data_IF_529693356516
#
_entry.id   IF_529693356516
#
_cell.length_a   1.000
_cell.length_b   1.000
_cell.length_c   1.000
_cell.angle_alpha   90.00
_cell.angle_beta   90.00
_cell.angle_gamma   90.00
#
_symmetry.space_group_name_H-M   'P 1'
#
loop_
_entity.id
_entity.type
_entity.pdbx_description
1 polymer ?
#
# COMPACT_ATOMS: atom_id res chain seq x y z
N UNK A 1 -21.62 12.40 -19.55
CA UNK A 1 -21.26 13.72 -18.74
C UNK A 1 -22.52 14.32 -17.73
N UNK A 2 -23.65 14.01 -18.76
CA UNK A 2 -24.67 14.48 -17.58
C UNK A 2 -25.13 13.89 -16.69
N UNK A 3 -25.39 12.66 -16.72
CA UNK A 3 -25.09 12.01 -15.37
C UNK A 3 -24.10 12.18 -14.19
N UNK A 4 -23.20 12.37 -14.84
CA UNK A 4 -22.01 12.75 -13.50
C UNK A 4 -22.20 14.29 -13.12
N UNK A 5 -22.28 15.23 -14.09
CA UNK A 5 -22.81 16.77 -13.19
C UNK A 5 -24.78 16.35 -12.42
N UNK A 6 -25.61 15.32 -13.24
CA UNK A 6 -26.78 15.23 -11.92
C UNK A 6 -26.25 14.62 -10.43
N UNK A 7 -25.29 13.68 -10.43
CA UNK A 7 -25.01 13.72 -9.25
C UNK A 7 -23.58 14.11 -8.62
N UNK A 8 -23.23 15.03 -9.16
CA UNK A 8 -22.21 15.99 -8.61
C UNK A 8 -23.45 17.37 -7.80
N UNK A 9 -24.50 17.56 -8.84
CA UNK A 9 -25.20 18.39 -8.67
C UNK A 9 -26.98 18.60 -7.67
N UNK A 10 -26.96 17.52 -7.51
CA UNK A 10 -28.07 17.34 -7.05
C UNK A 10 -28.59 16.38 -5.78
N UNK A 11 -27.21 15.11 -6.10
CA UNK A 11 -27.04 14.14 -4.99
C UNK A 11 -25.63 14.14 -4.02
N UNK A 12 -24.79 15.06 -4.81
CA UNK A 12 -23.91 15.68 -4.00
C UNK A 12 -22.88 15.04 -3.80
N UNK A 13 -22.45 14.12 -4.74
CA UNK A 13 -21.21 12.83 -4.16
C UNK A 13 -20.13 13.73 -4.52
N UNK A 14 -18.80 13.52 -3.70
CA UNK A 14 -18.10 13.48 -4.43
C UNK A 14 -16.55 13.91 -5.17
N UNK A 15 -17.36 12.45 -5.55
CA UNK A 15 -16.34 11.83 -6.65
C UNK A 15 -16.90 10.10 -7.52
N UNK A 16 -16.11 10.03 -8.35
CA UNK A 16 -16.63 9.14 -9.19
C UNK A 16 -15.18 7.80 -9.34
N UNK A 17 -15.25 6.84 -9.05
CA UNK A 17 -14.71 5.82 -9.62
C UNK A 17 -14.81 5.09 -11.38
N UNK A 18 -14.14 4.61 -11.59
CA UNK A 18 -14.55 4.46 -13.61
C UNK A 18 -14.28 3.22 -13.21
N UNK A 19 -15.20 2.10 -13.34
CA UNK A 19 -15.16 0.49 -13.60
C UNK A 19 -14.56 0.63 -15.31
N UNK A 20 -13.65 -0.16 -15.79
CA UNK A 20 -13.02 -0.35 -16.95
C UNK A 20 -12.58 0.31 -17.40
N UNK A 21 -12.22 1.92 -17.01
CA UNK A 21 -12.13 3.05 -17.94
C UNK A 21 -11.48 3.28 -19.15
N UNK A 22 -10.66 2.52 -19.04
CA UNK A 22 -9.76 2.47 -20.47
C UNK A 22 -10.38 2.00 -21.37
N UNK A 23 -12.02 1.27 -22.08
CA UNK A 23 -12.88 1.44 -22.56
C UNK A 23 -13.28 3.25 -23.19
N UNK A 24 -13.25 3.70 -21.80
CA UNK A 24 -13.68 5.16 -22.39
C UNK A 24 -12.58 6.17 -23.21
N UNK A 25 -11.28 5.60 -23.50
CA UNK A 25 -10.65 5.78 -24.74
C UNK A 25 -10.50 5.62 -25.87
N UNK A 26 -11.22 4.35 -25.97
CA UNK A 26 -11.40 3.75 -27.21
C UNK A 26 -11.61 4.46 -28.50
N UNK A 27 -11.89 4.43 -29.37
CA UNK A 27 -12.85 4.51 -30.95
C UNK A 27 -13.50 3.32 -31.33
N UNK A 28 -14.71 3.57 -32.15
CA UNK A 28 -15.48 2.89 -32.62
C UNK A 28 -14.92 1.91 -33.10
N UNK A 29 -13.49 1.80 -33.63
CA UNK A 29 -12.77 -0.01 -34.10
C UNK A 29 -12.22 -0.29 -32.76
N UNK A 30 -12.23 0.37 -31.96
CA UNK A 30 -12.35 0.06 -30.56
C UNK A 30 -10.26 -0.26 -30.14
N UNK A 31 -9.72 0.82 -31.43
CA UNK A 31 -8.06 1.18 -30.85
C UNK A 31 -8.35 2.36 -29.69
N UNK A 32 -6.89 2.27 -28.99
CA UNK A 32 -6.30 3.23 -28.00
C UNK A 32 -6.20 4.62 -28.75
N UNK A 33 -7.27 5.50 -28.21
CA UNK A 33 -6.95 6.84 -28.55
C UNK A 33 -5.43 7.45 -27.77
N UNK A 34 -4.72 8.04 -28.67
CA UNK A 34 -3.72 9.09 -27.80
C UNK A 34 -4.03 10.44 -27.23
N UNK A 35 -5.22 10.51 -27.48
CA UNK A 35 -6.08 12.06 -26.89
C UNK A 35 -7.74 11.75 -26.83
N UNK A 36 -7.72 11.37 -25.69
CA UNK A 36 -8.67 10.44 -25.41
C UNK A 36 -10.03 11.56 -25.45
N UNK A 37 -11.09 12.08 -26.07
CA UNK A 37 -11.65 13.49 -25.73
C UNK A 37 -12.89 13.28 -24.83
N UNK A 38 -13.55 12.22 -24.38
CA UNK A 38 -14.17 11.50 -22.99
C UNK A 38 -13.52 12.05 -21.98
N UNK A 39 -12.19 11.29 -21.71
CA UNK A 39 -11.20 11.54 -20.70
C UNK A 39 -11.06 12.78 -20.35
N UNK A 40 -10.57 13.61 -21.17
CA UNK A 40 -10.27 15.19 -21.25
C UNK A 40 -11.31 16.05 -20.67
N UNK A 41 -12.63 16.00 -21.41
CA UNK A 41 -13.66 16.49 -20.81
C UNK A 41 -14.04 16.20 -19.92
N UNK A 42 -13.99 15.00 -19.23
CA UNK A 42 -14.43 14.99 -17.49
C UNK A 42 -13.47 15.49 -16.87
N UNK A 43 -12.27 15.51 -16.83
CA UNK A 43 -11.17 16.22 -16.49
C UNK A 43 -11.17 17.31 -16.48
N UNK A 44 -11.88 18.18 -16.96
CA UNK A 44 -11.49 19.97 -17.57
C UNK A 44 -13.24 20.38 -17.35
N UNK A 45 -13.93 19.91 -16.85
CA UNK A 45 -15.80 20.26 -16.80
C UNK A 45 -15.62 20.72 -15.70
N UNK A 46 -16.27 22.24 -15.80
CA UNK A 46 -16.05 23.02 -14.77
C UNK A 46 -16.73 22.59 -13.31
N UNK A 47 -17.95 22.00 -13.55
CA UNK A 47 -18.69 21.26 -12.63
C UNK A 47 -18.00 20.40 -11.95
N UNK A 48 -17.62 19.25 -12.24
CA UNK A 48 -16.61 18.60 -12.15
C UNK A 48 -15.18 18.75 -11.74
N UNK A 49 -14.73 19.46 -11.49
CA UNK A 49 -13.02 20.10 -11.30
C UNK A 49 -13.04 19.92 -10.35
N UNK A 50 -13.96 20.40 -9.21
CA UNK A 50 -13.35 19.62 -7.79
C UNK A 50 -14.20 18.26 -7.02
N UNK A 51 -14.70 17.62 -8.14
CA UNK A 51 -15.00 16.28 -7.87
C UNK A 51 -13.85 15.09 -8.25
N UNK A 52 -13.14 14.05 -7.24
CA UNK A 52 -12.26 13.02 -7.62
C UNK A 52 -12.53 12.47 -8.85
N UNK A 53 -11.71 12.11 -9.63
CA UNK A 53 -12.01 11.20 -10.14
C UNK A 53 -11.15 10.44 -10.57
N UNK A 54 -11.48 9.20 -10.29
CA UNK A 54 -10.55 7.44 -10.51
C UNK A 54 -10.42 6.69 -11.16
N UNK A 55 -9.94 6.14 -12.02
CA UNK A 55 -9.60 5.81 -13.13
C UNK A 55 -9.72 3.51 -12.51
N UNK A 56 -10.31 2.74 -13.13
CA UNK A 56 -9.95 1.53 -13.56
C UNK A 56 -8.89 1.97 -14.74
N UNK A 57 -7.57 2.25 -14.53
CA UNK A 57 -7.14 2.04 -15.92
C UNK A 57 -6.96 0.98 -16.69
N UNK A 58 -7.69 0.07 -17.24
CA UNK A 58 -7.39 -1.14 -17.88
C UNK A 58 -8.77 -1.17 -18.45
N UNK A 59 -8.95 -2.37 -18.90
CA UNK A 59 -10.16 -3.24 -19.95
C UNK A 59 -10.19 -4.58 -19.86
N UNK A 60 -11.85 -5.22 -20.46
CA UNK A 60 -11.79 -6.60 -20.84
C UNK A 60 -11.02 -6.87 -22.16
N UNK A 61 -10.77 -5.51 -22.53
CA UNK A 61 -9.80 -5.61 -24.56
C UNK A 61 -8.44 -6.07 -24.64
N UNK A 62 -7.55 -6.07 -23.19
CA UNK A 62 -6.61 -6.26 -22.70
C UNK A 62 -5.79 -4.95 -22.56
N UNK A 63 -6.56 -3.82 -22.78
CA UNK A 63 -5.89 -2.40 -22.23
C UNK A 63 -5.34 -2.45 -20.80
N UNK A 64 -3.74 -2.10 -20.32
CA UNK A 64 -3.46 -1.64 -19.08
C UNK A 64 -2.78 -0.34 -19.34
N UNK A 65 -3.35 0.94 -19.07
CA UNK A 65 -2.66 1.93 -19.01
C UNK A 65 -2.62 2.96 -17.58
N UNK A 66 -2.14 2.13 -16.82
CA UNK A 66 -1.64 2.52 -15.37
C UNK A 66 -1.06 3.58 -15.47
N UNK A 67 -0.97 4.95 -15.54
CA UNK A 67 -0.18 5.71 -15.49
C UNK A 67 -0.31 6.92 -16.53
N UNK A 68 -0.92 6.95 -17.93
CA UNK A 68 -1.25 7.02 -18.74
C UNK A 68 -2.60 8.40 -18.85
N UNK A 69 -3.58 8.06 -17.75
CA UNK A 69 -4.65 8.89 -17.88
C UNK A 69 -4.59 10.13 -17.89
N UNK A 70 -5.40 11.41 -19.03
CA UNK A 70 -5.00 12.33 -19.30
C UNK A 70 -5.02 13.38 -17.86
N UNK A 71 -4.69 14.48 -17.58
CA UNK A 71 -4.55 15.93 -16.44
C UNK A 71 -5.12 15.05 -15.01
N UNK A 72 -5.53 15.46 -14.35
CA UNK A 72 -6.38 15.05 -12.70
C UNK A 72 -6.90 13.71 -12.50
N UNK A 73 -6.85 12.96 -13.61
CA UNK A 73 -7.33 11.42 -13.13
C UNK A 73 -6.27 10.83 -11.87
N UNK A 74 -6.34 10.39 -11.09
CA UNK A 74 -6.16 8.92 -10.17
C UNK A 74 -6.37 8.10 -10.71
N UNK A 75 -5.71 6.97 -10.55
CA UNK A 75 -5.87 5.58 -11.04
C UNK A 75 -5.39 4.89 -10.27
N UNK A 76 -6.68 3.52 -9.85
CA UNK A 76 -5.58 2.34 -9.33
C UNK A 76 -4.36 1.79 -9.89
N UNK A 77 -3.79 1.42 -9.14
CA UNK A 77 -2.38 1.14 -9.15
C UNK A 77 -1.88 -0.12 -8.93
N UNK A 78 -2.47 -1.16 -10.02
CA UNK A 78 -2.06 -2.66 -9.96
C UNK A 78 -0.69 -2.67 -9.94
N UNK A 79 0.02 -2.32 -10.70
CA UNK A 79 1.53 -2.18 -10.25
C UNK A 79 1.75 -1.92 -8.78
N UNK A 80 1.68 -1.19 -8.19
CA UNK A 80 1.61 -1.74 -6.43
C UNK A 80 1.65 -2.80 -6.37
N UNK A 81 0.30 -2.95 -6.36
CA UNK A 81 -0.14 -3.97 -5.67
C UNK A 81 0.17 -5.41 -5.49
N UNK A 82 0.72 -5.39 -7.20
CA UNK A 82 1.25 -6.78 -7.24
C UNK A 82 2.73 -6.77 -6.79
N UNK A 83 3.91 -5.67 -7.18
CA UNK A 83 5.10 -5.79 -6.72
C UNK A 83 5.55 -5.58 -5.15
N UNK A 84 4.34 -5.05 -4.41
CA UNK A 84 4.12 -5.20 -3.20
C UNK A 84 3.97 -6.59 -2.36
N UNK A 85 3.14 -7.16 -3.26
CA UNK A 85 2.78 -8.72 -3.25
C UNK A 85 4.05 -9.81 -3.29
N UNK A 86 4.18 -9.32 -4.45
CA UNK A 86 5.58 -10.19 -5.36
C UNK A 86 6.89 -10.25 -3.68
N UNK A 87 7.27 -8.93 -3.65
CA UNK A 87 7.89 -8.35 -2.51
C UNK A 87 7.85 -9.31 -0.88
N UNK A 88 6.47 -9.26 -0.95
CA UNK A 88 6.43 -9.74 0.91
C UNK A 88 6.24 -11.36 0.49
N UNK A 89 5.53 -11.75 -0.75
CA UNK A 89 6.13 -13.33 -1.02
C UNK A 89 7.59 -13.73 -1.19
N UNK A 90 8.50 -12.79 -1.36
CA UNK A 90 9.36 -13.49 -1.27
C UNK A 90 10.23 -13.84 -2.42
N UNK A 91 9.66 -13.07 -3.55
CA UNK A 91 9.96 -13.53 -5.15
C UNK A 91 10.94 -12.67 -5.50
N UNK A 92 12.43 -13.27 -6.04
CA UNK A 92 13.35 -12.38 -6.30
C UNK A 92 13.28 -11.30 -7.24
N UNK A 93 14.43 -10.55 -7.58
CA UNK A 93 14.23 -9.33 -8.08
C UNK A 93 13.15 -8.26 -8.04
N UNK A 94 12.83 -8.30 -6.28
CA UNK A 94 11.27 -7.37 -6.34
C UNK A 94 11.93 -6.00 -5.44
N UNK A 95 13.04 -5.82 -4.86
CA UNK A 95 13.66 -5.02 -3.92
C UNK A 95 13.42 -3.32 -4.74
N UNK A 96 13.96 -3.11 -5.94
CA UNK A 96 14.19 -2.02 -6.98
C UNK A 96 12.73 -1.36 -7.00
N UNK A 97 11.65 -2.80 -7.90
CA UNK A 97 10.38 -2.14 -7.82
C UNK A 97 9.30 -1.54 -6.63
N UNK A 98 9.64 -2.43 -5.59
CA UNK A 98 9.17 -2.02 -4.30
C UNK A 98 9.47 -0.82 -3.47
N UNK A 99 10.88 -0.19 -3.65
CA UNK A 99 11.59 0.83 -3.22
C UNK A 99 10.73 2.06 -4.19
N UNK A 100 10.56 1.60 -5.81
CA UNK A 100 9.99 2.63 -7.22
C UNK A 100 8.24 2.67 -6.11
N UNK A 101 7.36 1.55 -5.38
CA UNK A 101 6.19 1.60 -5.24
C UNK A 101 5.99 2.62 -4.17
N UNK A 102 6.84 2.45 -2.75
CA UNK A 102 6.99 2.86 -1.53
C UNK A 102 6.54 4.40 -1.74
N UNK A 103 7.77 4.80 -2.65
CA UNK A 103 8.40 6.27 -3.33
C UNK A 103 7.00 7.16 -4.01
N UNK A 104 5.79 6.66 -4.06
CA UNK A 104 4.99 6.91 -4.89
C UNK A 104 4.96 6.85 -6.55
N UNK A 105 5.73 5.63 -7.34
CA UNK A 105 5.79 5.08 -8.26
C UNK A 105 5.73 6.29 -9.32
N UNK A 106 7.49 7.10 -8.86
CA UNK A 106 7.37 7.94 -10.13
C UNK A 106 7.63 7.36 -11.58
N UNK A 107 8.41 6.09 -11.58
CA UNK A 107 7.73 6.11 -12.78
C UNK A 107 6.78 5.72 -13.82
N UNK A 108 5.70 5.84 -13.32
CA UNK A 108 3.87 6.16 -14.11
C UNK A 108 3.89 7.41 -14.19
N UNK A 109 4.04 8.10 -12.58
CA UNK A 109 3.36 9.65 -12.17
C UNK A 109 4.57 10.54 -12.24
N UNK A 110 5.76 10.93 -12.65
CA UNK A 110 6.81 11.39 -12.72
C UNK A 110 6.24 13.04 -13.00
N UNK A 111 5.52 12.92 -14.31
CA UNK A 111 4.69 13.80 -15.28
C UNK A 111 3.45 14.90 -13.62
N UNK A 112 3.08 13.86 -13.19
CA UNK A 112 2.10 14.26 -12.33
C UNK A 112 1.95 14.72 -10.46
N UNK A 113 2.61 13.45 -9.78
CA UNK A 113 2.49 13.39 -8.12
C UNK A 113 2.42 12.30 -7.89
N UNK A 114 2.61 11.83 -6.55
CA UNK A 114 2.16 10.74 -6.01
C UNK A 114 1.06 10.97 -5.94
N UNK A 115 0.28 11.82 -5.51
CA UNK A 115 -1.38 11.28 -5.33
C UNK A 115 -2.10 10.84 -6.20
N UNK A 116 -1.24 11.12 -7.32
CA UNK A 116 -2.61 10.04 -8.84
C UNK A 116 -2.43 8.95 -8.55
N UNK A 117 -1.57 8.13 -7.61
CA UNK A 117 -0.94 6.78 -7.61
C UNK A 117 -2.32 6.37 -6.45
N UNK A 118 -3.71 5.51 -6.67
CA UNK A 118 -4.87 5.21 -5.27
C UNK A 118 -3.70 3.71 -5.57
N UNK A 119 -3.28 3.77 -4.36
CA UNK A 119 -1.93 2.44 -3.55
C UNK A 119 -3.67 1.29 -2.71
N UNK A 120 -3.08 0.20 -3.50
CA UNK A 120 -4.32 -0.86 -2.85
C UNK A 120 -2.93 -2.19 -2.42
N UNK A 121 -3.46 -3.08 -1.77
CA UNK A 121 -3.23 -4.36 -1.51
C UNK A 121 -3.83 -5.07 -2.19
N UNK A 122 -5.70 -5.06 -1.90
CA UNK A 122 -6.72 -5.88 -2.31
C UNK A 122 -7.67 -4.85 -3.03
N UNK A 123 -8.56 -5.28 -2.97
CA UNK A 123 -9.87 -4.86 -3.92
C UNK A 123 -10.86 -5.64 -3.95
N UNK A 124 -12.32 -5.27 -4.41
CA UNK A 124 -13.33 -5.98 -4.93
C UNK A 124 -13.11 -7.71 -5.63
N UNK A 125 -12.27 -7.48 -6.52
CA UNK A 125 -11.58 -8.56 -7.18
C UNK A 125 -10.54 -9.08 -6.77
N UNK A 126 -10.00 -10.40 -6.40
CA UNK A 126 -9.24 -11.05 -5.99
C UNK A 126 -9.34 -11.25 -4.16
N UNK A 127 -8.30 -11.92 -3.92
CA UNK A 127 -8.81 -12.36 -2.04
C UNK A 127 -8.46 -11.14 -1.72
N UNK A 128 -9.51 -11.33 -0.36
CA UNK A 128 -8.94 -10.47 0.82
C UNK A 128 -7.77 -10.42 1.73
N UNK A 129 -7.15 -9.41 2.78
CA UNK A 129 -6.15 -9.56 3.26
C UNK A 129 -5.84 -10.66 4.02
N UNK A 130 -6.93 -11.32 4.50
CA UNK A 130 -6.94 -12.39 5.19
C UNK A 130 -6.76 -13.82 4.47
N UNK A 131 -7.32 -13.28 2.81
CA UNK A 131 -7.32 -14.85 2.11
C UNK A 131 -5.97 -14.93 1.47
N UNK A 132 -5.54 -13.52 1.18
CA UNK A 132 -4.17 -12.82 0.08
C UNK A 132 -2.69 -14.18 1.24
N UNK A 133 -2.96 -14.26 2.62
CA UNK A 133 -2.10 -14.94 3.30
C UNK A 133 -2.27 -16.58 3.51
N UNK A 134 -3.69 -16.92 3.35
CA UNK A 134 -4.15 -18.26 3.55
C UNK A 134 -4.17 -19.15 2.76
N UNK A 135 -4.40 -18.30 1.15
CA UNK A 135 -4.58 -19.68 0.57
C UNK A 135 -3.90 -19.36 -0.91
N UNK A 136 -3.32 -20.51 -1.61
CA UNK A 136 -2.41 -20.35 -2.92
C UNK A 136 -3.17 -20.27 -4.16
N UNK A 137 -4.16 -20.62 -4.14
CA UNK A 137 -5.56 -21.27 -5.02
C UNK A 137 -6.86 -20.16 -4.70
N UNK A 138 -7.58 -20.37 -5.61
CA UNK A 138 -9.00 -19.95 -5.68
C UNK A 138 -9.74 -20.84 -5.46
N UNK A 139 -10.68 -20.75 -4.51
CA UNK A 139 -12.00 -21.32 -4.27
C UNK A 139 -13.19 -20.83 -4.70
N UNK A 140 -13.32 -21.02 -6.10
CA UNK A 140 -15.03 -20.08 -6.32
C UNK A 140 -15.58 -21.14 -6.91
N UNK A 141 -15.54 -22.76 -6.36
CA UNK A 141 -16.70 -23.30 -6.76
C UNK A 141 -18.29 -23.37 -6.35
N UNK A 142 -18.60 -22.66 -5.36
CA UNK A 142 -19.61 -21.84 -5.18
C UNK A 142 -20.32 -20.23 -6.21
N UNK A 143 -19.27 -20.35 -7.33
CA UNK A 143 -20.05 -19.42 -8.07
C UNK A 143 -20.92 -19.99 -9.52
N UNK A 144 -20.92 -21.32 -8.88
CA UNK A 144 -21.29 -22.54 -9.98
C UNK A 144 -20.97 -22.26 -11.24
N UNK A 145 -19.35 -22.07 -12.07
CA UNK A 145 -18.08 -21.42 -12.90
C UNK A 145 -17.38 -22.49 -12.76
N UNK A 146 -17.68 -23.85 -12.14
CA UNK A 146 -16.50 -25.11 -11.95
C UNK A 146 -15.16 -24.18 -11.32
N UNK A 147 -14.99 -22.96 -11.04
CA UNK A 147 -13.26 -22.58 -10.20
C UNK A 147 -12.94 -22.21 -11.80
N UNK A 148 -13.44 -21.37 -13.31
CA UNK A 148 -12.67 -21.24 -14.23
C UNK A 148 -12.90 -19.79 -13.82
N UNK A 149 -13.89 -18.61 -12.85
CA UNK A 149 -14.03 -17.05 -13.24
C UNK A 149 -12.63 -16.74 -11.93
N UNK A 150 -12.82 -15.56 -11.77
CA UNK A 150 -11.84 -15.00 -10.91
C UNK A 150 -10.71 -15.10 -11.35
N UNK A 151 -9.26 -14.81 -10.95
CA UNK A 151 -7.86 -14.07 -10.90
C UNK A 151 -7.02 -15.62 -10.85
N UNK A 152 -6.59 -16.15 -11.36
CA UNK A 152 -5.71 -17.41 -11.28
C UNK A 152 -4.39 -16.92 -10.34
N UNK A 153 -3.77 -15.69 -10.78
CA UNK A 153 -2.50 -15.56 -10.48
C UNK A 153 -2.36 -14.52 -9.42
N UNK A 154 -3.23 -14.91 -7.99
CA UNK A 154 -3.55 -14.01 -7.06
C UNK A 154 -2.22 -13.41 -6.07
N UNK A 155 -0.80 -13.69 -6.67
CA UNK A 155 0.59 -13.84 -5.91
C UNK A 155 0.40 -13.30 -4.63
N UNK A 156 0.07 -15.11 -4.21
CA UNK A 156 -0.83 -15.04 -2.37
C UNK A 156 0.04 -16.23 -1.95
N UNK A 157 0.35 -16.81 -1.04
CA UNK A 157 1.13 -17.72 0.00
C UNK A 157 0.64 -17.86 1.20
N UNK A 158 0.06 -19.42 0.93
CA UNK A 158 -0.35 -19.50 2.74
C UNK A 158 0.19 -20.13 3.25
N UNK A 159 1.84 -20.10 3.39
CA UNK A 159 2.91 -20.35 4.44
C UNK A 159 2.66 -21.98 4.62
N UNK A 160 2.56 -22.67 4.06
CA UNK A 160 3.19 -23.88 3.65
C UNK A 160 1.72 -25.02 4.40
N UNK A 161 0.29 -23.96 4.81
CA UNK A 161 -1.14 -24.89 4.58
C UNK A 161 -2.12 -24.33 4.39
N UNK A 162 -2.44 -24.71 3.38
CA UNK A 162 -4.16 -24.11 2.28
C UNK A 162 -5.41 -23.96 3.60
N UNK A 163 -6.28 -22.97 3.29
CA UNK A 163 -7.06 -22.51 4.18
C UNK A 163 -6.86 -21.84 5.41
N UNK A 164 -8.29 -21.25 5.92
CA UNK A 164 -8.03 -20.61 7.08
C UNK A 164 -7.67 -21.26 8.42
N UNK A 165 -7.73 -22.54 8.53
CA UNK A 165 -6.79 -23.61 9.69
C UNK A 165 -5.67 -23.26 9.49
N UNK A 166 -5.12 -23.10 10.89
CA UNK A 166 -3.37 -22.76 10.77
C UNK A 166 -2.37 -23.63 11.95
N UNK A 167 -1.87 -23.77 11.84
CA UNK A 167 -0.94 -24.08 13.19
C UNK A 167 -0.63 -23.08 13.64
N UNK A 168 -0.31 -22.52 14.99
CA UNK A 168 -0.18 -21.55 16.11
C UNK A 168 1.23 -20.66 15.20
N UNK A 169 1.76 -21.56 14.87
CA UNK A 169 3.21 -21.15 14.11
C UNK A 169 2.50 -20.25 12.94
N UNK A 170 2.36 -20.97 11.75
CA UNK A 170 1.71 -20.18 10.47
C UNK A 170 0.99 -19.48 10.71
N UNK A 171 0.09 -19.35 11.80
CA UNK A 171 -1.02 -18.08 12.32
C UNK A 171 -0.49 -16.61 12.64
N UNK A 172 0.96 -17.01 13.27
CA UNK A 172 1.76 -15.86 13.92
C UNK A 172 2.32 -14.99 12.60
N UNK A 173 2.57 -16.26 11.31
CA UNK A 173 3.23 -15.40 10.52
C UNK A 173 2.38 -14.92 9.60
N UNK A 174 0.92 -15.36 9.38
CA UNK A 174 0.07 -14.74 8.57
C UNK A 174 0.02 -13.78 9.17
N UNK A 175 -0.87 -13.25 10.58
CA UNK A 175 -1.11 -12.37 11.44
C UNK A 175 0.21 -10.71 11.14
N UNK A 176 2.06 -11.32 11.11
CA UNK A 176 2.63 -10.46 10.61
C UNK A 176 2.55 -10.07 9.22
N UNK A 177 2.18 -10.69 8.65
CA UNK A 177 2.51 -10.26 6.56
C UNK A 177 0.97 -9.68 6.64
N UNK A 178 -0.09 -9.67 7.35
CA UNK A 178 -1.39 -8.79 7.15
C UNK A 178 -0.95 -7.34 7.57
N UNK A 179 -0.02 -7.30 8.75
CA UNK A 179 0.57 -6.23 9.33
C UNK A 179 1.71 -5.57 8.37
N UNK A 180 2.34 -6.38 8.01
CA UNK A 180 3.46 -6.19 6.98
C UNK A 180 2.77 -5.39 5.64
N UNK A 181 2.42 -6.05 5.38
CA UNK A 181 1.53 -5.27 3.83
C UNK A 181 0.63 -3.76 4.42
N UNK A 182 -0.17 -3.77 5.84
CA UNK A 182 -0.82 -2.97 6.03
C UNK A 182 0.07 -1.23 6.36
N UNK A 183 1.19 -2.29 6.65
CA UNK A 183 2.33 -1.12 6.99
C UNK A 183 2.97 -0.56 5.77
N UNK A 184 3.01 -1.13 5.31
CA UNK A 184 3.66 -0.73 3.49
C UNK A 184 2.88 0.16 3.23
N UNK A 185 1.07 0.28 3.20
CA UNK A 185 0.15 0.78 2.07
C UNK A 185 0.39 2.14 3.18
N UNK A 186 0.45 1.76 4.08
CA UNK A 186 0.53 3.55 4.93
C UNK A 186 1.36 4.13 5.25
N UNK A 187 2.42 3.63 4.71
CA UNK A 187 4.24 4.30 5.07
C UNK A 187 4.41 4.78 3.14
N UNK A 188 3.86 3.93 2.65
CA UNK A 188 3.99 4.47 1.20
C UNK A 188 3.06 6.10 0.97
N UNK A 189 3.97 6.51 0.03
CA UNK A 189 3.76 8.25 -0.83
C UNK A 189 2.20 7.42 -1.66
N UNK A 190 1.49 8.25 -1.62
CA UNK A 190 0.15 7.99 -2.66
C UNK A 190 -1.14 7.82 -2.05
N UNK A 191 -2.15 7.89 -2.22
CA UNK A 191 -3.21 7.76 -1.73
C UNK A 191 -3.50 5.95 -1.22
N UNK A 192 -3.58 5.51 0.01
CA UNK A 192 -4.03 4.20 0.33
C UNK A 192 -5.43 4.38 0.28
N UNK A 193 -5.55 2.88 -0.22
CA UNK A 193 -7.37 2.19 -0.06
C UNK A 193 -6.80 0.95 0.73
N UNK A 194 -8.47 0.47 1.17
CA UNK A 194 -8.84 -0.92 1.63
C UNK A 194 -9.57 -1.38 1.43
N UNK A 195 -9.77 -2.63 1.23
CA UNK A 195 -10.82 -3.46 0.92
C UNK A 195 -11.53 -3.22 2.59
N UNK A 196 -12.81 -3.02 2.61
CA UNK A 196 -13.68 -2.87 3.41
C UNK A 196 -13.39 -4.54 4.54
N UNK A 197 -12.94 -4.64 5.80
CA UNK A 197 -12.84 -5.71 6.58
C UNK A 197 -11.33 -6.28 6.36
N UNK A 198 -10.82 -5.12 5.71
CA UNK A 198 -9.14 -6.22 5.64
C UNK A 198 -8.95 -6.19 7.24
N UNK A 199 -8.73 -4.59 7.85
CA UNK A 199 -8.35 -4.49 8.98
C UNK A 199 -8.89 -4.79 10.45
N UNK A 200 -9.98 -5.73 10.20
CA UNK A 200 -10.03 -7.22 10.89
C UNK A 200 -10.58 -8.54 10.85
N UNK A 201 -9.55 -8.74 9.19
CA UNK A 201 -9.32 -9.81 8.63
C UNK A 201 -10.88 -10.87 8.06
N UNK A 202 -11.62 -10.06 7.69
CA UNK A 202 -12.68 -10.44 6.61
C UNK A 202 -11.99 -11.47 6.00
N UNK A 203 -12.95 -12.55 5.49
CA UNK A 203 -12.59 -13.39 4.47
C UNK A 203 -13.38 -14.16 4.32
N UNK A 204 -13.22 -14.19 2.26
CA UNK A 204 -14.20 -14.87 1.60
C UNK A 204 -14.24 -16.57 1.33
N UNK A 205 -13.02 -17.19 2.59
CA UNK A 205 -13.32 -18.49 2.16
C UNK A 205 -11.94 -18.91 0.98
N UNK A 206 -11.51 -18.02 0.40
CA UNK A 206 -10.76 -18.08 -0.85
C UNK A 206 -11.45 -18.14 -1.97
N UNK A 207 -12.55 -17.60 -2.28
CA UNK A 207 -13.48 -16.91 -3.30
C UNK A 207 -12.75 -15.72 -3.16
N UNK A 208 -12.37 -15.73 -4.96
CA UNK A 208 -11.47 -14.50 -5.28
C UNK A 208 -12.49 -13.76 -6.14
N UNK A 209 -14.00 -13.89 -6.04
CA UNK A 209 -14.61 -13.55 -6.68
C UNK A 209 -16.26 -13.42 -6.70
N UNK A 210 -16.47 -13.14 -5.45
CA UNK A 210 -18.12 -13.01 -4.88
C UNK A 210 -18.97 -12.25 -5.51
N UNK A 211 -18.97 -12.09 -6.68
CA UNK A 211 -20.01 -11.05 -7.17
C UNK A 211 -21.34 -11.92 -7.39
N UNK A 212 -21.31 -12.99 -7.44
CA UNK A 212 -22.90 -14.05 -7.59
C UNK A 212 -23.21 -14.18 -5.63
N UNK A 213 -22.38 -13.73 -4.85
CA UNK A 213 -22.87 -14.56 -3.37
C UNK A 213 -23.60 -13.47 -2.40
N UNK A 214 -24.95 -13.98 -2.82
CA UNK A 214 -25.59 -13.11 -1.19
C UNK A 214 -25.73 -14.15 -0.36
N UNK A 215 -24.35 -14.13 0.59
CA UNK A 215 -24.60 -15.08 1.64
C UNK A 215 -23.58 -14.84 3.00
N UNK A 216 -22.90 -15.33 3.93
CA UNK A 216 -21.68 -15.54 4.13
C UNK A 216 -20.30 -15.63 3.49
N UNK A 217 -20.43 -15.94 3.02
CA UNK A 217 -19.29 -15.77 1.93
C UNK A 217 -18.87 -14.08 1.53
N UNK A 218 -20.18 -13.52 1.43
CA UNK A 218 -19.59 -12.38 1.04
C UNK A 218 -20.01 -11.29 2.09
N UNK A 219 -20.79 -11.64 2.73
CA UNK A 219 -21.18 -10.63 4.32
C UNK A 219 -20.33 -10.39 4.92
N UNK A 220 -20.30 -9.18 5.90
CA UNK A 220 -19.27 -8.87 6.63
C UNK A 220 -19.78 -9.67 7.97
N UNK A 221 -18.56 -10.08 8.70
CA UNK A 221 -18.95 -10.71 10.10
C UNK A 221 -18.60 -9.59 10.78
N UNK A 222 -19.21 -9.12 11.71
CA UNK A 222 -18.73 -7.60 12.78
C UNK A 222 -18.36 -8.74 13.49
N UNK A 223 -18.20 -10.03 14.04
CA UNK A 223 -17.67 -10.31 15.59
C UNK A 223 -16.11 -10.68 14.86
N UNK A 224 -15.34 -10.71 14.07
CA UNK A 224 -14.25 -10.38 13.69
C UNK A 224 -13.85 -9.06 13.69
N UNK A 225 -14.28 -8.08 14.43
CA UNK A 225 -13.56 -7.08 14.82
C UNK A 225 -13.43 -6.60 16.29
N UNK A 226 -13.90 -7.61 17.28
CA UNK A 226 -13.60 -8.35 18.47
C UNK A 226 -12.69 -9.06 18.61
N UNK A 227 -12.53 -10.19 17.81
CA UNK A 227 -11.70 -11.77 17.77
C UNK A 227 -10.31 -11.16 17.34
N UNK A 228 -10.25 -10.21 16.62
CA UNK A 228 -9.00 -9.81 15.91
C UNK A 228 -8.46 -8.55 16.12
N UNK A 229 -9.06 -7.56 17.53
CA UNK A 229 -9.08 -6.64 18.07
C UNK A 229 -7.94 -5.90 18.02
N UNK A 230 -6.51 -6.78 17.83
CA UNK A 230 -5.14 -6.16 18.04
C UNK A 230 -4.84 -5.65 16.39
N UNK A 231 -5.56 -6.65 15.58
CA UNK A 231 -4.87 -5.84 14.19
C UNK A 231 -5.99 -4.70 13.79
N UNK A 232 -6.88 -4.58 14.55
CA UNK A 232 -8.09 -3.05 14.19
C UNK A 232 -7.44 -2.34 15.07
N UNK A 233 -6.87 -2.00 15.85
CA UNK A 233 -6.04 -1.45 16.87
C UNK A 233 -5.17 -1.11 15.83
N UNK A 234 -3.99 -1.55 15.25
CA UNK A 234 -2.80 -1.47 14.31
C UNK A 234 -3.38 -0.72 13.02
N UNK A 235 -4.20 -1.18 12.51
CA UNK A 235 -4.66 -0.10 11.14
C UNK A 235 -4.84 0.99 11.67
N UNK A 236 -6.01 1.44 12.54
CA UNK A 236 -6.61 2.37 13.36
C UNK A 236 -5.05 3.54 13.86
N UNK A 237 -3.93 2.79 14.59
CA UNK A 237 -2.86 4.04 14.77
C UNK A 237 -1.74 3.87 13.67
N UNK A 238 -1.98 2.91 12.29
CA UNK A 238 -1.21 3.19 11.34
C UNK A 238 -1.78 4.70 10.34
N UNK A 239 -3.40 4.70 10.33
CA UNK A 239 -3.95 6.49 10.37
C UNK A 239 -3.62 7.51 10.75
N UNK A 240 -3.66 7.35 12.10
CA UNK A 240 -3.10 8.07 13.17
C UNK A 240 -1.89 8.34 12.97
N UNK A 241 -0.97 7.41 12.38
CA UNK A 241 0.60 7.90 12.23
C UNK A 241 0.90 8.23 11.05
N UNK A 242 0.15 8.06 9.73
CA UNK A 242 -0.14 8.73 8.50
C UNK A 242 -0.35 10.12 8.82
N UNK A 243 -1.53 10.27 9.41
CA UNK A 243 -2.27 12.25 9.54
C UNK A 243 -1.44 12.49 9.93
N UNK A 244 -0.04 12.32 11.17
CA UNK A 244 0.36 12.79 11.82
C UNK A 244 1.80 13.71 11.50
N UNK A 245 1.75 12.74 10.46
CA UNK A 245 3.65 12.83 9.80
C UNK A 245 2.78 12.97 7.71
N UNK A 246 3.06 14.68 8.15
CA UNK A 246 2.99 15.20 6.87
C UNK A 246 4.05 14.49 5.65
N UNK A 247 5.03 14.47 6.05
CA UNK A 247 5.99 14.14 5.17
C UNK A 247 5.80 12.56 3.83
N UNK A 248 4.84 11.85 5.19
CA UNK A 248 4.20 10.74 4.21
C UNK A 248 3.36 11.03 2.66
N UNK A 249 2.50 12.18 3.10
CA UNK A 249 1.93 12.95 2.33
C UNK A 249 1.94 14.06 1.60
N UNK A 250 3.32 14.01 1.58
CA UNK A 250 3.96 14.80 0.55
C UNK A 250 3.44 15.04 -1.27
N UNK A 251 3.05 16.05 -1.70
CA UNK A 251 2.84 16.07 -3.13
C UNK A 251 3.57 16.23 -4.20
N UNK A 252 5.29 16.03 -3.76
CA UNK A 252 6.07 15.85 -4.57
C UNK A 252 6.91 14.52 -4.13
N UNK A 253 7.35 13.88 -5.46
CA UNK A 253 8.23 12.55 -4.88
C UNK A 253 9.56 13.13 -4.25
N UNK A 254 9.90 12.32 -3.65
CA UNK A 254 11.23 12.22 -2.90
C UNK A 254 12.33 12.32 -4.10
N UNK A 255 12.88 12.73 -4.07
CA UNK A 255 14.23 13.19 -5.22
C UNK A 255 15.43 12.32 -4.52
N UNK A 256 16.01 12.31 -3.40
CA UNK A 256 17.41 11.40 -3.00
C UNK A 256 18.33 12.57 -2.96
N UNK A 257 18.15 13.75 -2.88
CA UNK A 257 19.20 14.51 -3.10
C UNK A 257 18.88 16.16 -1.80
N UNK A 258 19.82 16.61 -1.55
CA UNK A 258 19.93 17.59 -0.55
C UNK A 258 18.89 18.65 -1.59
N UNK A 259 17.76 18.82 -1.16
CA UNK A 259 17.27 20.48 -1.75
C UNK A 259 17.79 21.75 -1.20
N UNK A 260 17.53 22.47 -2.26
CA UNK A 260 18.57 24.30 -1.83
C UNK A 260 17.80 24.44 -0.20
N UNK A 261 19.40 24.56 0.69
CA UNK A 261 18.97 25.43 2.07
C UNK A 261 18.52 23.69 3.38
N UNK A 262 19.17 22.79 2.42
CA UNK A 262 19.30 21.58 3.45
C UNK A 262 20.37 20.58 3.33
N UNK A 263 20.97 20.12 4.63
CA UNK A 263 22.16 19.35 4.89
C UNK A 263 22.02 18.03 4.57
N UNK A 264 20.88 17.68 4.39
CA UNK A 264 20.54 16.35 4.19
C UNK A 264 19.57 15.61 2.79
N UNK A 265 19.44 15.04 2.36
CA UNK A 265 18.48 14.03 1.27
C UNK A 265 17.30 14.29 1.87
N UNK A 266 16.69 14.12 1.13
CA UNK A 266 14.99 14.00 1.62
C UNK A 266 14.90 12.30 1.50
N UNK A 267 15.49 11.49 1.02
CA UNK A 267 14.93 10.30 1.14
C UNK A 267 16.97 9.66 1.00
N UNK A 268 16.73 8.75 2.03
CA UNK A 268 18.33 8.35 1.55
C UNK A 268 18.16 5.90 1.63
N UNK A 269 18.58 5.84 1.15
CA UNK A 269 18.33 4.15 1.13
C UNK A 269 19.76 3.34 1.66
N UNK A 270 18.75 2.37 2.37
CA UNK A 270 20.13 1.82 3.28
C UNK A 270 19.92 -0.29 3.02
N UNK A 271 20.80 -0.86 3.70
CA UNK A 271 20.62 -2.19 3.65
C UNK A 271 20.65 -2.68 5.38
N UNK A 272 21.23 -4.30 5.16
CA UNK A 272 21.79 -4.05 7.05
C UNK A 272 23.04 -3.39 7.25
N UNK A 273 24.04 -2.78 6.43
CA UNK A 273 24.74 -1.62 6.10
C UNK A 273 24.06 -0.27 6.37
N UNK A 274 24.59 0.05 6.43
CA UNK A 274 24.13 1.54 6.34
C UNK A 274 24.38 2.41 5.52
N UNK A 275 24.16 3.10 4.35
CA UNK A 275 23.98 3.73 3.25
C UNK A 275 24.65 2.64 2.26
N UNK A 276 24.61 1.35 2.11
CA UNK A 276 24.74 0.41 1.23
C UNK A 276 23.75 -0.60 1.18
N UNK A 277 22.38 -0.21 0.13
CA UNK A 277 21.39 -0.57 -0.57
C UNK A 277 22.15 -1.62 -1.28
N UNK A 278 21.36 -2.82 -1.20
CA UNK A 278 21.07 -4.29 -1.85
C UNK A 278 19.97 -4.57 -2.54
N UNK A 279 20.43 -3.95 -4.46
CA UNK A 279 19.41 -3.95 -4.95
C UNK A 279 19.52 -5.45 -5.92
N UNK A 280 20.61 -6.14 -5.71
CA UNK A 280 20.46 -7.64 -6.19
C UNK A 280 19.56 -8.60 -6.66
N UNK A 281 18.97 -9.11 -7.37
CA UNK A 281 17.60 -10.12 -7.57
C UNK A 281 17.90 -10.92 -6.25
N UNK A 282 18.82 -11.35 -5.84
CA UNK A 282 18.69 -11.91 -4.45
C UNK A 282 18.49 -11.30 -3.36
N UNK A 283 18.34 -10.02 -3.36
CA UNK A 283 18.34 -9.03 -1.72
C UNK A 283 16.46 -9.38 -2.08
N UNK A 284 16.01 -9.31 -0.39
CA UNK A 284 14.65 -9.64 -0.13
C UNK A 284 14.52 -8.27 1.27
N UNK A 285 15.47 -7.41 1.30
CA UNK A 285 15.37 -6.32 2.28
C UNK A 285 15.33 -5.09 1.73
N UNK A 286 15.45 -4.08 2.55
CA UNK A 286 15.43 -2.92 2.08
C UNK A 286 15.16 -1.90 3.50
N UNK A 287 15.79 -0.76 3.27
CA UNK A 287 15.24 0.62 4.30
C UNK A 287 15.69 1.74 4.06
N UNK A 288 14.55 2.48 4.39
CA UNK A 288 15.02 4.03 3.72
C UNK A 288 14.84 4.66 4.91
N UNK A 289 15.52 6.00 5.54
CA UNK A 289 15.26 7.14 6.05
C UNK A 289 14.85 8.55 5.34
N UNK A 290 13.83 8.75 5.53
CA UNK A 290 13.16 9.71 5.25
C UNK A 290 13.29 11.55 6.19
N UNK A 291 13.68 12.22 5.64
CA UNK A 291 14.08 13.16 6.45
C UNK A 291 13.03 14.46 6.52
N UNK A 292 12.75 14.53 7.78
CA UNK A 292 11.50 15.13 8.25
C UNK A 292 11.28 16.42 7.88
N UNK A 293 12.67 17.26 7.69
CA UNK A 293 12.77 18.31 7.64
C UNK A 293 12.18 19.14 6.33
N UNK A 294 11.71 18.45 5.26
CA UNK A 294 11.21 18.64 4.18
C UNK A 294 9.60 18.65 4.00
N UNK A 295 9.38 18.50 5.60
CA UNK A 295 8.02 18.63 5.89
C UNK A 295 7.55 19.63 6.59
N UNK A 296 7.01 21.18 6.62
CA UNK A 296 6.34 21.79 7.53
C UNK A 296 4.57 20.97 8.20
N UNK A 297 4.64 20.84 9.58
CA UNK A 297 3.07 20.61 10.52
C UNK A 297 2.50 22.23 10.33
N UNK A 298 1.49 21.86 10.75
CA UNK A 298 0.65 22.73 11.08
C UNK A 298 1.29 23.90 11.99
N UNK A 299 1.54 23.78 12.86
CA UNK A 299 2.22 24.33 14.29
C UNK A 299 3.47 25.12 13.36
N UNK A 300 4.39 25.05 12.47
CA UNK A 300 5.14 25.28 11.50
C UNK A 300 6.32 24.67 12.14
N UNK A 301 6.33 23.58 13.28
CA UNK A 301 7.46 22.87 13.08
C UNK A 301 8.20 21.66 12.16
N UNK A 302 9.05 21.01 12.15
CA UNK A 302 9.58 20.09 11.17
C UNK A 302 9.16 19.14 11.83
N UNK A 303 8.36 17.91 10.48
CA UNK A 303 8.16 16.57 10.80
C UNK A 303 9.26 15.72 11.70
N UNK A 304 8.65 14.86 12.29
CA UNK A 304 9.86 13.82 12.63
C UNK A 304 10.76 12.93 11.36
N UNK A 305 12.16 12.83 11.99
CA UNK A 305 13.03 12.14 11.05
C UNK A 305 12.02 10.23 11.05
N UNK A 306 12.09 9.26 9.55
CA UNK A 306 11.65 8.26 9.99
C UNK A 306 12.70 7.38 9.14
N UNK A 307 12.85 5.96 9.88
CA UNK A 307 13.83 4.98 9.51
C UNK A 307 12.97 4.05 9.42
N UNK A 308 12.68 3.12 7.99
CA UNK A 308 11.91 2.67 7.84
C UNK A 308 13.00 1.22 7.15
N UNK A 309 12.51 0.16 7.86
CA UNK A 309 12.74 -1.13 7.76
C UNK A 309 12.12 -1.96 7.26
N UNK A 310 12.39 -2.71 6.10
CA UNK A 310 11.39 -4.17 5.28
C UNK A 310 12.59 -5.27 5.39
N UNK A 311 12.34 -6.17 5.82
CA UNK A 311 12.89 -7.34 6.13
C UNK A 311 12.03 -8.80 5.68
N UNK A 312 11.56 -8.86 4.39
CA UNK A 312 10.73 -10.02 3.63
C UNK A 312 11.72 -11.22 3.58
N UNK A 313 12.78 -11.76 4.09
CA UNK A 313 13.32 -12.63 3.92
C UNK A 313 13.10 -13.29 5.13
N UNK A 314 13.69 -15.03 4.76
CA UNK A 314 13.28 -16.23 5.89
C UNK A 314 14.28 -15.73 6.93
N UNK A 315 15.31 -14.73 6.81
CA UNK A 315 16.15 -14.92 8.23
C UNK A 315 16.00 -13.47 8.83
N UNK A 316 16.38 -13.67 10.02
CA UNK A 316 16.53 -11.95 11.19
C UNK A 316 17.79 -11.47 10.85
N UNK A 317 17.94 -10.55 11.39
CA UNK A 317 19.30 -9.68 10.71
C UNK A 317 19.64 -8.61 11.55
N UNK A 318 20.59 -8.17 11.99
CA UNK A 318 20.78 -7.04 12.54
C UNK A 318 20.83 -5.85 11.44
N UNK A 319 20.13 -4.26 11.44
CA UNK A 319 20.74 -3.47 10.81
C UNK A 319 20.95 -2.31 11.63
N UNK A 320 22.16 -1.62 10.81
CA UNK A 320 23.02 -0.47 11.17
C UNK A 320 22.14 0.70 11.01
N UNK A 321 21.62 1.37 11.88
CA UNK A 321 21.05 2.69 11.98
C UNK A 321 21.51 3.68 12.06
N UNK A 322 21.20 4.68 10.44
CA UNK A 322 22.28 5.76 10.17
C UNK A 322 21.59 7.07 12.13
N UNK A 323 22.92 8.13 11.72
CA UNK A 323 22.79 8.94 12.64
C UNK A 323 21.20 9.44 11.99
N UNK A 324 20.19 10.24 12.75
CA UNK A 324 18.93 11.03 12.17
C UNK A 324 19.24 12.53 11.94
N UNK A 325 19.20 12.42 10.72
CA UNK A 325 19.20 14.32 10.01
C UNK A 325 18.99 15.45 11.04
N UNK A 326 18.30 15.32 12.03
CA UNK A 326 17.84 15.91 13.22
C UNK A 326 18.86 15.80 14.12
N UNK A 327 19.90 14.93 14.13
CA UNK A 327 20.60 14.47 15.25
C UNK A 327 19.85 14.16 16.79
N UNK A 328 18.41 14.23 16.49
CA UNK A 328 17.62 13.54 17.87
C UNK A 328 17.57 12.25 17.95
N UNK A 329 17.59 11.63 19.27
CA UNK A 329 17.54 10.05 18.84
C UNK A 329 16.48 8.98 18.70
N UNK A 330 17.24 7.78 18.00
CA UNK A 330 16.10 7.24 17.46
C UNK A 330 14.99 6.32 18.48
N UNK A 331 13.75 6.49 18.61
CA UNK A 331 13.28 5.39 19.28
C UNK A 331 12.13 4.54 18.13
N UNK A 332 11.87 3.12 18.46
CA UNK A 332 10.80 2.72 18.41
C UNK A 332 9.46 2.52 18.19
N UNK A 333 9.10 3.04 16.89
CA UNK A 333 7.65 3.16 17.12
C UNK A 333 6.85 1.83 16.36
N UNK A 334 7.71 1.11 15.54
CA UNK A 334 6.37 0.14 15.08
C UNK A 334 7.68 -1.22 14.86
N UNK A 335 7.34 -2.64 15.47
CA UNK A 335 7.50 -3.43 14.94
C UNK A 335 6.57 -4.91 14.78
N UNK A 336 6.02 -5.18 13.97
CA UNK A 336 5.46 -5.52 13.11
C UNK A 336 5.79 -6.97 13.65
N UNK A 337 6.92 -7.72 13.90
CA UNK A 337 7.31 -9.38 14.68
C UNK A 337 6.46 -9.14 16.08
N UNK A 338 6.64 -7.89 16.75
CA UNK A 338 5.78 -7.77 18.07
C UNK A 338 4.01 -8.41 18.44
N UNK A 339 3.50 -8.09 19.39
CA UNK A 339 2.38 -8.60 19.48
C UNK A 339 1.45 -7.51 20.17
N UNK A 340 0.97 -6.98 19.83
CA UNK A 340 -0.61 -6.12 20.14
C UNK A 340 -0.39 -6.47 21.92
N UNK A 341 -0.57 -5.10 22.36
CA UNK A 341 0.00 -3.74 21.92
C UNK A 341 1.50 -2.94 21.65
N UNK A 342 2.47 -3.62 21.65
CA UNK A 342 3.67 -3.87 21.33
C UNK A 342 4.62 -3.78 20.12
N UNK A 343 3.43 -4.15 19.49
CA UNK A 343 3.84 -3.89 17.86
C UNK A 343 3.75 -2.11 17.52
N UNK A 344 2.71 -1.59 17.65
CA UNK A 344 2.73 -0.06 17.54
C UNK A 344 2.58 0.57 19.11
N UNK A 345 3.89 1.37 19.07
CA UNK A 345 3.51 2.50 20.65
C UNK A 345 3.27 3.27 20.23
N UNK A 346 1.91 3.72 21.43
CA UNK A 346 1.52 4.99 21.74
C UNK A 346 2.50 5.82 21.71
N UNK A 347 2.13 7.51 21.90
CA UNK A 347 3.13 8.40 21.26
C UNK A 347 3.27 8.85 23.03
N UNK A 348 4.69 9.11 22.83
CA UNK A 348 5.26 8.78 24.23
C UNK A 348 6.22 7.96 24.94
N UNK A 349 5.54 7.09 24.20
CA UNK A 349 5.55 4.97 25.03
C UNK A 349 6.54 4.62 24.08
N UNK A 350 7.31 5.65 23.02
CA UNK A 350 8.33 4.89 21.55
C UNK A 350 9.43 4.51 22.91
N UNK A 351 9.92 3.12 22.31
CA UNK A 351 11.29 2.83 23.17
C UNK A 351 12.60 3.24 22.06
N UNK A 352 13.20 3.82 22.97
CA UNK A 352 14.35 4.59 23.08
C UNK A 352 15.72 3.31 22.27
N UNK A 353 16.00 3.60 21.30
CA UNK A 353 17.58 2.88 20.44
C UNK A 353 18.69 2.94 20.65
N UNK A 354 18.94 3.27 21.25
CA UNK A 354 20.56 2.73 22.78
C UNK A 354 21.65 2.20 21.42
N UNK A 355 21.53 1.26 20.49
CA UNK A 355 22.52 1.06 19.95
C UNK A 355 22.75 1.49 18.43
N UNK A 356 24.04 1.70 17.87
CA UNK A 356 23.88 1.95 16.34
C UNK A 356 23.22 0.69 15.90
N UNK A 357 22.79 -0.58 16.33
CA UNK A 357 21.87 -1.45 15.45
C UNK A 357 20.37 -1.42 15.93
N UNK A 358 19.84 -2.28 14.99
CA UNK A 358 18.59 -2.66 15.78
C UNK A 358 18.17 -4.01 15.11
N UNK A 359 17.83 -5.23 15.92
CA UNK A 359 17.92 -6.08 14.96
C UNK A 359 16.43 -6.79 14.63
N UNK A 360 16.41 -7.10 13.28
CA UNK A 360 15.38 -7.30 12.70
C UNK A 360 14.75 -8.58 11.99
N UNK A 361 13.55 -9.21 12.90
CA UNK A 361 12.64 -10.13 12.28
C UNK A 361 13.10 -10.51 11.30
N UNK A 362 12.41 -11.94 10.96
CA UNK A 362 12.36 -12.34 9.48
C UNK A 362 10.40 -12.11 9.02
N UNK A 363 10.74 -11.64 7.99
CA UNK A 363 9.03 -11.17 7.56
C UNK A 363 8.81 -10.04 8.41
N UNK A 364 9.38 -9.43 9.06
CA UNK A 364 8.79 -7.76 9.73
C UNK A 364 9.38 -6.29 9.47
N UNK A 365 8.64 -5.67 9.52
CA UNK A 365 8.71 -4.42 9.13
C UNK A 365 8.59 -3.50 10.57
N UNK A 366 9.61 -2.49 10.57
CA UNK A 366 10.07 -1.80 11.87
C UNK A 366 10.15 -0.12 11.29
N UNK A 367 9.35 0.33 12.12
CA UNK A 367 9.53 1.86 11.86
C UNK A 367 10.21 2.29 13.25
N UNK A 368 11.57 3.51 13.13
CA UNK A 368 12.02 4.19 14.38
C UNK A 368 11.76 5.60 13.95
N UNK A 369 11.39 5.94 14.63
CA UNK A 369 11.23 7.93 14.71
C UNK A 369 12.30 8.68 15.42
N UNK A 370 12.91 9.45 14.65
CA UNK A 370 13.59 10.66 15.68
C UNK A 370 12.65 11.91 15.32
N UNK A 371 12.39 12.03 16.72
CA UNK A 371 10.87 13.62 16.70
C UNK A 371 11.39 14.32 17.94
#
# INVERSE_FOLDING_TARGET
LDCLKHWVMEMHVDGFRFDLASILGRDQDGNILSNPPLLEKIAEDPILRNTKIIAEAWDAGGAYQVGDFPGRWAEWNGKYRDDVRKFWRGDPNTVGYFATRITGSSDMYGGKGPYHSINFITCHDGFTLNDLVSFNEKHNWENGEENRDGENNNLSYNYGLEGLQATPYIERIRQRQIKNLLATLFLSQGVPMILAGDEFRRTQRGNNNTYCQDNEISWMDWSYRETHSGLFRFMRRLIEFRREHVILRKSTFFTGTAGNGFLHPDITWHGPYAYSPDWSPASHVIACLINGEYALLENASRDADLYFIFNASHYSRYFEIPPSPSERPWKRKIDTHLESPDDFLEKGAETPVTENRYYVHRLSTVVLIAG
#
